data_IF_576728000944
#
_entry.id   IF_576728000944
#
_cell.length_a   1.000
_cell.length_b   1.000
_cell.length_c   1.000
_cell.angle_alpha   90.00
_cell.angle_beta   90.00
_cell.angle_gamma   90.00
#
_symmetry.space_group_name_H-M   'P 1'
#
loop_
_entity.id
_entity.type
_entity.pdbx_description
1 polymer ?
#
# COMPACT_ATOMS: atom_id res chain seq x y z
N UNK A 1 13.32 29.08 -3.68
CA UNK A 1 12.83 28.68 -2.17
C UNK A 1 11.59 29.58 -1.74
N UNK A 2 10.79 28.66 -1.18
CA UNK A 2 9.59 29.41 -0.44
C UNK A 2 9.61 29.20 1.17
N UNK A 3 9.29 30.10 1.93
CA UNK A 3 9.28 29.73 3.37
C UNK A 3 7.54 29.74 3.23
N UNK A 4 7.07 28.50 3.99
CA UNK A 4 5.89 28.40 4.17
C UNK A 4 5.49 28.39 5.55
N UNK A 5 4.43 28.63 6.44
CA UNK A 5 3.66 28.75 7.52
C UNK A 5 2.75 27.80 7.52
N UNK A 6 3.06 26.85 8.63
CA UNK A 6 1.72 25.59 8.64
C UNK A 6 1.20 26.02 9.43
N UNK A 7 1.41 26.28 10.77
CA UNK A 7 0.68 27.18 12.29
C UNK A 7 1.78 28.03 12.35
N UNK A 8 0.78 28.11 13.53
CA UNK A 8 1.36 29.49 14.51
C UNK A 8 2.73 28.77 15.25
N UNK A 9 2.98 27.28 15.45
CA UNK A 9 3.89 27.30 15.91
C UNK A 9 5.45 26.11 15.04
N UNK A 10 5.25 26.86 13.79
CA UNK A 10 6.30 26.40 13.37
C UNK A 10 6.73 26.60 12.00
N UNK A 11 7.59 26.76 11.66
CA UNK A 11 8.10 26.86 9.99
C UNK A 11 8.78 25.99 9.11
N UNK A 12 8.29 25.47 7.72
CA UNK A 12 9.57 24.57 7.27
C UNK A 12 9.94 25.62 5.96
N UNK A 13 11.00 25.28 5.08
CA UNK A 13 11.17 25.57 3.81
C UNK A 13 11.09 24.33 2.89
N UNK A 14 10.29 25.20 1.99
CA UNK A 14 10.48 24.21 0.77
C UNK A 14 10.67 24.47 -0.87
N UNK A 15 11.02 23.92 -1.42
CA UNK A 15 11.16 24.13 -2.73
C UNK A 15 10.00 23.86 -3.15
N UNK A 16 9.36 25.03 -3.52
CA UNK A 16 8.08 24.37 -4.51
C UNK A 16 7.50 25.65 -5.09
N UNK A 17 5.68 25.71 -5.46
CA UNK A 17 5.48 26.98 -6.38
C UNK A 17 3.84 26.87 -6.09
N UNK A 18 3.54 26.18 -4.52
CA UNK A 18 2.66 26.36 -4.14
C UNK A 18 2.41 27.61 -3.37
N UNK A 19 1.11 27.41 -3.61
CA UNK A 19 0.26 29.08 -3.32
C UNK A 19 -0.24 29.14 -1.91
N UNK A 20 -0.62 30.29 -1.42
CA UNK A 20 -1.05 30.69 0.06
C UNK A 20 -2.51 29.90 0.03
N UNK A 21 -3.33 30.40 -0.97
CA UNK A 21 -4.69 29.37 -1.06
C UNK A 21 -4.38 28.00 -1.04
N UNK A 22 -2.73 27.03 -1.20
CA UNK A 22 -3.17 26.00 -1.23
C UNK A 22 -2.10 25.59 -0.09
N UNK A 23 -1.57 26.25 0.40
CA UNK A 23 -1.00 26.26 2.51
C UNK A 23 -2.42 25.96 3.06
N UNK A 24 -3.27 27.21 3.13
CA UNK A 24 -4.24 27.34 3.70
C UNK A 24 -5.64 26.34 4.04
N UNK A 25 -5.07 25.81 2.54
CA UNK A 25 -6.15 24.34 2.51
C UNK A 25 -5.43 22.74 3.82
N UNK A 26 -4.42 22.87 3.41
CA UNK A 26 -3.16 22.23 4.32
C UNK A 26 -3.70 22.68 5.51
N UNK A 27 -3.65 23.27 6.38
CA UNK A 27 -3.96 23.79 7.69
C UNK A 27 -5.05 23.72 8.10
N UNK A 28 -6.70 23.97 6.84
CA UNK A 28 -7.84 23.45 7.14
C UNK A 28 -7.98 21.66 7.68
N UNK A 29 -7.32 21.15 6.78
CA UNK A 29 -7.05 19.41 6.51
C UNK A 29 -6.46 19.51 8.38
N UNK A 30 -5.96 20.24 9.13
CA UNK A 30 -5.54 19.37 10.30
C UNK A 30 -6.70 19.40 11.11
N UNK A 31 -7.51 20.34 11.23
CA UNK A 31 -8.72 20.67 11.82
C UNK A 31 -10.00 19.27 11.88
N UNK A 32 -9.91 19.22 10.28
CA UNK A 32 -11.05 17.54 9.71
C UNK A 32 -10.14 16.48 9.90
N UNK A 33 -9.05 16.42 10.27
CA UNK A 33 -8.45 14.90 10.61
C UNK A 33 -9.13 14.27 11.37
N UNK A 34 -9.09 13.24 11.26
CA UNK A 34 -10.36 11.66 12.08
C UNK A 34 -9.30 11.05 12.57
N UNK A 35 -9.57 11.25 14.06
CA UNK A 35 -8.74 10.76 14.83
C UNK A 35 -9.45 9.20 15.72
N UNK A 36 -9.82 8.06 15.13
CA UNK A 36 -10.33 7.01 15.88
C UNK A 36 -9.39 5.70 15.68
N UNK A 37 -9.64 4.92 17.09
CA UNK A 37 -9.25 3.38 17.09
C UNK A 37 -7.32 3.42 16.92
N UNK A 38 -7.08 5.10 17.51
CA UNK A 38 -5.61 5.20 17.14
C UNK A 38 -5.04 5.23 15.69
N UNK A 39 -5.95 5.33 14.94
CA UNK A 39 -5.76 5.69 13.54
C UNK A 39 -5.95 7.17 12.97
N UNK A 40 -4.92 7.85 11.90
CA UNK A 40 -5.60 8.88 11.36
C UNK A 40 -6.40 8.50 10.11
N UNK A 41 -7.27 9.36 9.73
CA UNK A 41 -8.19 9.26 8.57
C UNK A 41 -8.45 10.59 7.86
N UNK A 42 -8.33 11.11 6.88
CA UNK A 42 -8.14 12.03 5.91
C UNK A 42 -9.71 11.83 5.25
N UNK A 43 -10.65 13.02 5.64
CA UNK A 43 -11.43 12.66 4.56
C UNK A 43 -11.27 12.96 3.28
N UNK A 44 -11.71 12.32 2.20
CA UNK A 44 -11.36 12.79 0.47
C UNK A 44 -12.24 13.51 0.28
N UNK A 45 -12.96 14.54 0.90
CA UNK A 45 -13.69 15.91 0.52
C UNK A 45 -12.80 17.17 0.64
N UNK A 46 -11.50 16.88 1.96
CA UNK A 46 -10.99 18.38 2.22
C UNK A 46 -9.29 17.47 1.78
N UNK A 47 -9.14 16.37 0.56
CA UNK A 47 -7.86 16.61 -0.24
C UNK A 47 -7.68 17.38 -1.70
N UNK A 48 -8.58 17.97 -1.74
CA UNK A 48 -8.29 19.02 -3.09
C UNK A 48 -7.46 19.63 -2.64
N UNK A 49 -6.81 20.55 -1.80
CA UNK A 49 -5.67 21.56 -1.37
C UNK A 49 -4.10 20.42 -0.96
N UNK A 50 -4.39 18.87 -0.75
CA UNK A 50 -3.31 17.85 -0.74
C UNK A 50 -2.93 17.39 -2.39
N UNK A 51 -3.54 17.26 -3.33
CA UNK A 51 -4.01 16.83 -4.64
C UNK A 51 -4.16 17.75 -5.50
N UNK A 52 -3.31 19.24 -4.99
CA UNK A 52 -3.22 20.49 -5.58
C UNK A 52 -4.71 20.88 -6.83
N UNK A 53 -5.96 20.58 -6.59
CA UNK A 53 -6.84 20.94 -7.25
C UNK A 53 -7.86 21.64 -6.24
N UNK A 54 -8.34 23.03 -7.16
CA UNK A 54 -9.38 23.38 -6.19
C UNK A 54 -10.89 23.10 -6.26
N UNK A 55 -11.08 22.26 -6.67
CA UNK A 55 -12.77 20.88 -6.73
C UNK A 55 -11.75 19.98 -5.72
N UNK A 56 -13.73 19.87 -4.79
CA UNK A 56 -13.63 18.61 -4.30
C UNK A 56 -14.34 17.32 -5.25
N UNK A 57 -14.67 17.59 -5.62
CA UNK A 57 -15.01 16.62 -6.68
C UNK A 57 -13.55 16.52 -7.57
N UNK A 58 -13.07 17.21 -8.21
CA UNK A 58 -11.79 16.92 -8.83
C UNK A 58 -10.88 16.17 -8.00
N UNK A 59 -10.68 16.41 -6.87
CA UNK A 59 -10.12 15.59 -5.76
C UNK A 59 -10.67 14.30 -5.76
N UNK A 60 -12.01 13.62 -5.34
CA UNK A 60 -12.40 12.95 -5.41
C UNK A 60 -12.43 11.93 -7.41
N UNK A 61 -12.48 12.44 -8.17
CA UNK A 61 -11.92 11.73 -9.19
C UNK A 61 -10.70 11.56 -9.28
N UNK A 62 -9.69 12.12 -9.05
CA UNK A 62 -8.06 12.08 -8.55
C UNK A 62 -8.11 10.71 -8.10
N UNK A 63 -8.72 10.32 -6.73
CA UNK A 63 -8.71 9.10 -5.78
C UNK A 63 -9.02 7.81 -6.69
N UNK A 64 -10.64 8.36 -7.05
CA UNK A 64 -11.03 7.55 -8.47
C UNK A 64 -10.45 6.92 -9.52
N UNK A 65 -9.62 7.78 -9.90
CA UNK A 65 -8.66 7.11 -11.02
C UNK A 65 -7.53 6.52 -10.73
N UNK A 66 -7.08 6.81 -9.20
CA UNK A 66 -5.90 6.09 -8.57
C UNK A 66 -6.24 5.52 -7.59
N UNK A 67 -7.59 4.58 -7.89
CA UNK A 67 -8.16 3.70 -6.89
C UNK A 67 -7.12 2.98 -6.77
N UNK A 68 -6.65 1.92 -7.60
CA UNK A 68 -6.05 0.26 -7.10
C UNK A 68 -4.63 1.26 -6.13
N UNK A 69 -4.37 2.71 -6.33
CA UNK A 69 -3.13 2.76 -5.15
C UNK A 69 -3.60 2.99 -4.15
N UNK A 70 -4.70 3.44 -4.07
CA UNK A 70 -5.01 3.94 -2.81
C UNK A 70 -6.35 2.72 -1.94
N UNK A 71 -6.59 1.94 -2.65
CA UNK A 71 -7.88 0.93 -2.17
C UNK A 71 -7.54 0.31 -1.05
N UNK A 72 -6.28 0.25 -0.30
CA UNK A 72 -6.21 -0.78 0.51
C UNK A 72 -6.17 0.28 1.98
N UNK A 73 -6.22 1.67 1.51
CA UNK A 73 -5.88 2.78 2.44
C UNK A 73 -7.15 3.53 2.57
N UNK A 74 -7.84 3.63 1.50
CA UNK A 74 -9.37 4.29 1.29
C UNK A 74 -10.51 3.31 2.42
N UNK A 75 -11.13 4.22 3.28
CA UNK A 75 -11.75 3.36 3.86
C UNK A 75 -13.56 4.00 3.63
N UNK A 76 -14.23 3.35 3.17
CA UNK A 76 -15.86 3.46 2.48
C UNK A 76 -16.49 2.84 3.74
N UNK A 77 -16.86 3.42 4.76
CA UNK A 77 -17.50 2.96 5.51
C UNK A 77 -18.55 4.00 5.83
N UNK A 78 -19.91 3.66 5.58
CA UNK A 78 -20.60 4.83 5.72
C UNK A 78 -21.27 4.80 7.29
N UNK A 79 -21.13 4.13 8.30
CA UNK A 79 -21.67 4.33 9.48
C UNK A 79 -20.43 4.47 10.22
N UNK A 80 -19.28 3.89 10.02
CA UNK A 80 -17.90 4.30 11.04
C UNK A 80 -17.64 5.89 11.21
N UNK A 81 -17.73 6.43 10.11
CA UNK A 81 -17.52 7.75 10.14
C UNK A 81 -18.80 8.68 9.82
N UNK A 82 -19.85 8.37 10.42
CA UNK A 82 -21.15 9.19 10.29
C UNK A 82 -21.10 10.27 11.15
N UNK A 83 -20.69 9.99 12.49
CA UNK A 83 -20.14 11.40 13.35
C UNK A 83 -19.71 12.50 13.25
N UNK A 84 -19.20 12.58 12.09
CA UNK A 84 -18.20 13.25 11.45
C UNK A 84 -18.66 13.95 10.22
N UNK A 85 -19.71 13.17 9.52
CA UNK A 85 -20.51 13.63 8.19
C UNK A 85 -19.42 13.46 6.88
N UNK A 86 -18.77 12.45 7.88
CA UNK A 86 -17.57 11.84 6.29
C UNK A 86 -18.34 10.64 5.80
N UNK A 87 -18.33 10.47 4.45
CA UNK A 87 -18.67 9.21 4.02
C UNK A 87 -17.59 8.62 3.27
N UNK A 88 -16.15 8.79 3.18
CA UNK A 88 -15.06 8.15 2.96
C UNK A 88 -13.26 8.83 3.50
N UNK A 89 -12.94 8.22 3.72
CA UNK A 89 -11.54 9.20 4.45
C UNK A 89 -10.39 7.66 3.99
N UNK A 90 -9.07 8.70 3.52
CA UNK A 90 -8.24 8.20 3.25
C UNK A 90 -6.93 7.92 4.74
N UNK A 91 -6.41 6.88 4.74
CA UNK A 91 -5.02 7.07 5.52
C UNK A 91 -3.91 7.42 4.79
N UNK A 92 -3.18 8.48 6.27
CA UNK A 92 -1.65 9.29 5.58
C UNK A 92 -1.14 8.64 4.52
N UNK A 93 -0.85 7.05 4.91
CA UNK A 93 0.29 6.22 4.12
C UNK A 93 -0.19 6.17 2.59
N UNK A 94 -1.56 5.91 2.24
CA UNK A 94 -2.40 5.54 1.26
C UNK A 94 -1.80 6.93 0.21
N UNK A 95 -2.53 8.46 1.07
CA UNK A 95 -2.42 9.67 0.53
C UNK A 95 -0.74 9.71 -0.20
N UNK A 96 0.41 9.71 0.61
CA UNK A 96 1.56 9.16 0.14
C UNK A 96 2.31 9.07 -1.07
N UNK A 97 1.62 7.65 -0.69
CA UNK A 97 1.39 6.86 -2.22
C UNK A 97 1.22 7.39 -3.24
N UNK A 98 -0.15 7.75 -3.42
CA UNK A 98 -0.67 8.40 -4.43
C UNK A 98 0.18 9.49 -4.83
N UNK A 99 0.91 10.52 -3.64
CA UNK A 99 1.17 11.53 -3.92
C UNK A 99 3.14 11.39 -4.42
N UNK A 100 3.47 10.39 -4.62
CA UNK A 100 4.56 9.85 -5.32
C UNK A 100 3.84 9.76 -6.49
N UNK A 101 3.01 8.49 -6.58
CA UNK A 101 2.49 8.30 -8.18
C UNK A 101 2.44 9.38 -8.97
N UNK A 102 1.71 10.48 -8.57
CA UNK A 102 1.04 11.49 -9.23
C UNK A 102 2.77 12.35 -9.42
N UNK A 103 3.73 12.52 -8.66
CA UNK A 103 4.93 13.07 -8.48
C UNK A 103 5.36 12.57 -9.98
N UNK A 104 5.53 11.52 -10.34
CA UNK A 104 5.74 10.26 -11.20
C UNK A 104 5.31 10.47 -12.43
N UNK A 105 3.68 10.66 -12.29
CA UNK A 105 2.78 10.90 -13.77
C UNK A 105 3.26 12.41 -14.03
N UNK A 106 3.84 13.23 -13.29
CA UNK A 106 3.44 14.23 -13.66
C UNK A 106 4.73 14.97 -13.20
N UNK A 107 5.81 14.94 -14.26
CA UNK A 107 7.18 15.52 -13.52
C UNK A 107 7.01 17.04 -13.60
N UNK A 108 6.63 17.56 -14.34
CA UNK A 108 6.58 19.19 -14.29
C UNK A 108 5.91 19.66 -13.02
N UNK A 109 5.28 19.06 -12.43
CA UNK A 109 4.58 19.25 -11.11
C UNK A 109 5.19 18.57 -9.97
N UNK A 110 6.40 17.49 -10.00
CA UNK A 110 6.80 16.68 -9.06
C UNK A 110 7.03 17.55 -7.68
N UNK A 111 7.66 18.49 -7.94
CA UNK A 111 8.37 19.74 -6.52
C UNK A 111 6.73 19.68 -5.56
N UNK A 112 5.67 20.21 -6.46
CA UNK A 112 4.23 20.79 -5.91
C UNK A 112 3.86 19.37 -4.73
N UNK A 113 4.04 18.32 -5.82
CA UNK A 113 3.31 16.47 -4.71
C UNK A 113 4.42 16.72 -3.58
N UNK A 114 5.49 16.63 -4.01
CA UNK A 114 6.44 16.46 -3.03
C UNK A 114 6.43 17.28 -1.80
N UNK A 115 6.08 18.88 -2.47
CA UNK A 115 5.59 20.10 -1.69
C UNK A 115 4.78 19.55 -0.32
N UNK A 116 3.37 19.13 -1.26
CA UNK A 116 1.97 18.29 -0.39
C UNK A 116 2.98 17.31 0.58
N UNK A 117 4.23 16.85 -0.10
CA UNK A 117 3.64 15.51 0.75
C UNK A 117 4.56 15.35 1.52
N UNK A 118 5.46 16.57 2.30
CA UNK A 118 6.58 16.95 2.81
C UNK A 118 5.26 17.86 4.01
N UNK A 119 4.41 18.91 3.56
CA UNK A 119 3.46 19.25 4.33
C UNK A 119 2.56 17.97 4.88
N UNK A 120 2.42 17.09 4.58
CA UNK A 120 1.05 16.43 5.56
C UNK A 120 2.27 15.28 6.14
N UNK A 121 3.47 15.23 6.10
CA UNK A 121 4.77 14.48 6.98
C UNK A 121 4.55 15.47 8.36
N UNK A 122 4.70 16.57 7.97
CA UNK A 122 5.18 17.81 9.18
C UNK A 122 3.86 17.80 9.60
N UNK A 123 2.33 17.70 9.04
CA UNK A 123 1.34 17.29 9.79
C UNK A 123 1.16 15.90 11.02
N UNK A 124 1.66 15.36 10.21
CA UNK A 124 1.63 13.76 10.98
C UNK A 124 2.76 13.80 11.42
N UNK A 125 3.33 14.36 11.73
CA UNK A 125 4.76 14.44 13.11
C UNK A 125 4.59 14.89 14.29
N UNK A 126 3.26 16.21 13.74
CA UNK A 126 3.22 17.06 15.00
C UNK A 126 2.01 16.65 15.98
N UNK A 127 1.17 14.91 15.46
CA UNK A 127 0.47 13.70 15.88
C UNK A 127 1.47 12.96 16.34
N UNK A 128 1.59 12.58 17.45
CA UNK A 128 2.35 11.50 17.57
C UNK A 128 1.91 9.67 17.37
N UNK A 129 0.88 9.90 17.55
CA UNK A 129 -0.72 9.25 17.74
C UNK A 129 -0.70 8.58 15.78
N UNK A 130 -0.21 9.27 15.34
CA UNK A 130 -0.34 8.89 13.61
C UNK A 130 1.15 8.32 12.88
N UNK A 131 2.50 8.71 13.90
CA UNK A 131 3.58 8.23 13.85
C UNK A 131 3.55 6.66 14.23
N UNK A 132 2.68 6.37 15.34
CA UNK A 132 2.18 5.21 15.93
C UNK A 132 1.32 4.00 15.22
N UNK A 133 0.54 4.95 14.50
CA UNK A 133 -0.98 4.43 13.61
C UNK A 133 0.02 3.40 12.31
N UNK A 134 1.52 4.33 11.60
CA UNK A 134 1.57 3.67 10.57
C UNK A 134 2.49 2.71 11.35
N UNK A 135 3.26 2.39 12.40
CA UNK A 135 3.82 1.51 12.83
C UNK A 135 3.11 0.26 13.36
N UNK A 136 2.00 0.84 13.83
CA UNK A 136 0.92 -0.28 14.09
C UNK A 136 0.52 -1.09 12.94
N UNK A 137 0.29 -0.47 11.76
CA UNK A 137 -0.50 -0.74 10.49
C UNK A 137 0.64 -1.66 9.66
N UNK A 138 1.54 -1.34 10.01
CA UNK A 138 3.43 -2.14 9.48
C UNK A 138 3.06 -3.28 10.27
N UNK A 139 2.99 -3.38 11.41
CA UNK A 139 2.70 -4.54 12.60
C UNK A 139 1.74 -5.58 11.95
N UNK A 140 -0.11 -4.71 11.72
CA UNK A 140 -0.87 -5.64 11.37
C UNK A 140 -0.86 -6.45 9.90
N UNK A 141 0.16 -5.39 9.36
CA UNK A 141 -0.23 -6.00 7.87
C UNK A 141 0.83 -7.44 7.74
N UNK A 142 2.13 -7.12 8.74
CA UNK A 142 2.91 -8.14 8.91
C UNK A 142 2.31 -9.27 9.71
N UNK A 143 1.41 -9.13 10.82
CA UNK A 143 1.05 -9.78 11.43
C UNK A 143 -0.08 -10.80 10.71
N UNK A 144 -0.95 -10.24 9.84
CA UNK A 144 -2.41 -10.46 8.64
C UNK A 144 -1.44 -12.09 8.00
N UNK A 145 -0.17 -11.28 7.04
CA UNK A 145 0.40 -11.96 6.68
C UNK A 145 1.45 -13.25 6.96
N UNK A 146 1.76 -12.86 8.59
CA UNK A 146 2.30 -14.07 9.09
C UNK A 146 1.53 -15.30 9.59
N UNK A 147 -0.29 -14.80 9.67
CA UNK A 147 -1.04 -15.43 9.75
C UNK A 147 -1.42 -16.48 8.98
N UNK A 148 -1.87 -15.47 8.10
CA UNK A 148 -2.08 -16.43 6.81
C UNK A 148 -1.05 -17.48 6.03
N UNK A 149 0.42 -17.17 6.28
CA UNK A 149 1.57 -18.01 5.79
C UNK A 149 1.63 -18.93 6.74
N UNK A 150 1.23 -18.83 8.07
CA UNK A 150 1.03 -19.81 8.82
C UNK A 150 -0.04 -20.96 9.47
N UNK A 151 -1.16 -20.50 8.43
CA UNK A 151 -2.28 -20.99 8.70
C UNK A 151 -1.85 -22.23 7.15
N UNK A 152 -1.45 -21.44 6.17
CA UNK A 152 -1.16 -22.42 5.04
C UNK A 152 -0.43 -23.48 5.32
N UNK A 153 0.40 -23.21 6.11
CA UNK A 153 2.17 -24.24 6.00
C UNK A 153 1.11 -25.37 7.31
N UNK A 154 0.30 -24.89 7.95
CA UNK A 154 -0.21 -26.04 9.00
C UNK A 154 -1.28 -26.72 8.02
N UNK A 155 -2.04 -26.21 7.24
CA UNK A 155 -2.78 -27.08 6.67
C UNK A 155 -3.07 -27.40 5.35
N UNK A 156 -1.80 -27.57 4.86
CA UNK A 156 -0.84 -28.42 3.58
C UNK A 156 -0.22 -28.96 4.07
N UNK A 157 -0.20 -30.64 3.94
CA UNK A 157 0.75 -32.01 4.29
C UNK A 157 1.36 -31.95 3.04
N UNK A 158 0.97 -31.51 1.61
CA UNK A 158 1.32 -32.39 0.11
C UNK A 158 1.63 -30.67 -0.30
N UNK A 159 2.75 -31.46 -1.13
CA UNK A 159 3.50 -30.00 -1.88
C UNK A 159 2.55 -29.62 -3.23
N UNK A 160 2.02 -28.85 -2.83
CA UNK A 160 0.83 -28.30 -3.80
C UNK A 160 1.43 -28.34 -5.67
N UNK A 161 3.09 -28.18 -6.26
CA UNK A 161 4.17 -28.09 -7.01
C UNK A 161 3.72 -29.89 -7.62
N UNK A 162 4.44 -30.34 -6.40
CA UNK A 162 5.09 -31.57 -6.59
C UNK A 162 4.71 -32.32 -6.70
N UNK A 163 3.50 -32.49 -5.62
CA UNK A 163 2.15 -33.64 -4.73
C UNK A 163 3.09 -34.36 -3.95
N UNK A 164 4.43 -34.55 -3.87
CA UNK A 164 5.15 -34.74 -3.00
C UNK A 164 4.35 -34.53 -1.22
N UNK A 165 4.22 -35.51 -0.57
CA UNK A 165 4.24 -35.51 0.91
C UNK A 165 5.20 -34.70 1.76
N UNK A 166 4.77 -33.79 2.60
CA UNK A 166 6.05 -33.06 3.30
C UNK A 166 6.40 -33.86 4.39
N UNK A 167 7.79 -34.02 4.73
CA UNK A 167 8.35 -34.36 5.99
C UNK A 167 8.47 -33.75 7.34
N UNK A 168 9.27 -34.34 8.30
CA UNK A 168 9.58 -33.25 9.58
C UNK A 168 11.17 -32.67 9.26
N UNK A 169 11.86 -33.23 7.87
CA UNK A 169 13.13 -32.53 7.75
C UNK A 169 12.69 -31.34 6.49
N UNK A 170 11.04 -31.48 5.70
CA UNK A 170 10.97 -30.72 5.01
C UNK A 170 10.74 -29.01 4.84
N UNK A 171 11.37 -28.45 4.53
CA UNK A 171 11.27 -26.39 5.06
C UNK A 171 10.23 -26.20 4.41
N UNK A 172 8.87 -25.91 4.74
CA UNK A 172 7.83 -25.52 4.22
C UNK A 172 7.77 -23.91 3.43
N UNK A 173 7.65 -23.99 2.17
CA UNK A 173 7.72 -22.30 1.96
C UNK A 173 6.36 -22.28 1.35
N UNK A 174 5.98 -20.90 1.34
CA UNK A 174 4.72 -20.51 0.76
C UNK A 174 4.97 -19.51 -0.52
N UNK A 175 4.30 -19.64 -1.74
CA UNK A 175 5.07 -19.10 -2.95
C UNK A 175 3.87 -17.89 -3.34
N UNK A 176 3.79 -16.72 -3.50
CA UNK A 176 3.34 -16.08 -4.48
C UNK A 176 2.83 -16.39 -6.01
N UNK A 177 1.45 -16.55 -6.55
CA UNK A 177 1.56 -17.40 -7.65
C UNK A 177 2.06 -16.00 -8.78
N UNK A 178 1.13 -14.43 -8.73
CA UNK A 178 1.54 -13.17 -8.76
C UNK A 178 2.57 -13.23 -7.52
N UNK A 179 3.72 -12.68 -8.10
CA UNK A 179 5.02 -12.15 -7.23
C UNK A 179 4.15 -10.63 -6.73
N UNK A 180 4.82 -10.55 -5.39
CA UNK A 180 4.30 -9.34 -4.71
C UNK A 180 4.83 -8.26 -5.28
N UNK A 181 5.64 -8.39 -6.21
CA UNK A 181 6.20 -7.11 -6.80
C UNK A 181 5.21 -6.74 -8.08
N UNK A 182 4.92 -7.60 -8.76
CA UNK A 182 3.75 -7.65 -9.94
C UNK A 182 2.85 -6.93 -9.78
N UNK A 183 1.71 -7.94 -8.46
CA UNK A 183 0.92 -7.53 -8.07
C UNK A 183 0.61 -7.67 -6.26
N UNK A 184 0.90 -6.45 -5.80
CA UNK A 184 1.02 -6.03 -4.75
C UNK A 184 -0.49 -6.56 -3.69
N UNK A 185 -1.42 -6.05 -4.34
CA UNK A 185 -2.78 -6.43 -4.15
C UNK A 185 -3.37 -7.85 -3.73
N UNK A 186 -2.77 -8.59 -4.39
CA UNK A 186 -3.12 -10.13 -4.19
C UNK A 186 -1.85 -10.86 -3.04
N UNK A 187 -1.31 -10.22 -2.57
CA UNK A 187 0.23 -10.49 -1.57
C UNK A 187 -0.22 -11.09 -0.33
N UNK A 188 -1.95 -11.20 0.17
CA UNK A 188 -2.29 -12.12 0.99
C UNK A 188 -3.74 -12.90 0.56
N UNK A 189 -4.07 -12.88 -0.39
CA UNK A 189 -5.24 -14.18 -0.90
C UNK A 189 -4.53 -14.95 -1.41
N UNK A 190 -5.32 -16.22 -0.19
CA UNK A 190 -5.00 -17.12 -0.38
C UNK A 190 -5.38 -18.06 -1.55
N UNK A 191 -5.85 -17.40 -2.79
CA UNK A 191 -6.01 -18.01 -3.86
C UNK A 191 -4.44 -17.88 -4.79
N UNK A 192 -4.14 -16.88 -4.40
CA UNK A 192 -2.41 -16.52 -4.71
C UNK A 192 -1.28 -17.36 -4.26
N UNK A 193 -1.42 -17.82 -3.31
CA UNK A 193 -0.50 -18.65 -2.39
C UNK A 193 -0.66 -20.22 -2.28
N UNK A 194 0.67 -20.60 -3.25
CA UNK A 194 0.71 -22.15 -3.00
C UNK A 194 1.90 -22.41 -1.99
N UNK A 195 1.93 -23.85 -1.13
CA UNK A 195 2.75 -24.40 -0.36
C UNK A 195 3.66 -25.46 -1.20
N UNK A 196 4.47 -24.80 -1.03
CA UNK A 196 5.92 -26.02 -1.82
C UNK A 196 7.03 -25.74 -0.55
N UNK A 197 7.78 -27.30 -1.59
CA UNK A 197 9.20 -27.54 -0.61
C UNK A 197 9.99 -26.54 -1.02
N UNK A 198 10.95 -26.09 -0.24
CA UNK A 198 11.82 -24.97 0.31
C UNK A 198 12.75 -25.36 -1.14
N UNK A 199 13.33 -26.32 -1.49
CA UNK A 199 14.92 -26.63 -2.25
C UNK A 199 13.82 -26.24 -4.01
N UNK A 200 12.09 -26.82 -3.93
CA UNK A 200 11.31 -26.34 -5.16
C UNK A 200 11.27 -24.87 -5.10
N UNK A 201 11.25 -24.41 -4.67
CA UNK A 201 11.14 -22.53 -3.78
C UNK A 201 12.17 -22.32 -4.57
N UNK A 202 13.54 -22.31 -4.04
CA UNK A 202 14.99 -21.70 -4.15
C UNK A 202 15.23 -22.01 -5.58
N UNK A 203 14.91 -23.67 -6.23
CA UNK A 203 15.20 -23.79 -7.88
C UNK A 203 14.49 -23.26 -8.73
N UNK A 204 12.93 -22.73 -8.16
CA UNK A 204 12.23 -21.56 -9.30
C UNK A 204 12.83 -19.98 -9.43
N UNK A 205 13.04 -19.99 -8.03
CA UNK A 205 13.56 -18.41 -7.91
C UNK A 205 15.27 -18.31 -8.57
N UNK A 206 15.98 -19.11 -8.57
CA UNK A 206 17.20 -19.50 -9.13
C UNK A 206 16.95 -19.28 -11.00
N UNK A 207 15.94 -20.70 -10.79
CA UNK A 207 15.67 -20.27 -12.44
C UNK A 207 15.08 -19.11 -13.23
N UNK A 208 14.15 -18.53 -12.02
CA UNK A 208 13.60 -16.99 -13.18
C UNK A 208 14.74 -15.87 -13.39
N UNK A 209 15.45 -16.00 -11.83
CA UNK A 209 16.92 -15.24 -12.36
C UNK A 209 17.52 -15.22 -12.99
N UNK A 210 18.10 -16.55 -13.53
CA UNK A 210 19.09 -16.99 -14.69
C UNK A 210 18.39 -16.36 -15.89
N UNK A 211 16.92 -16.82 -16.05
CA UNK A 211 16.34 -16.15 -17.30
C UNK A 211 16.37 -14.82 -17.13
N UNK A 212 16.53 -14.24 -16.30
CA UNK A 212 15.51 -12.36 -16.64
C UNK A 212 14.59 -12.40 -16.56
N UNK A 213 13.65 -13.62 -15.92
CA UNK A 213 11.91 -13.50 -16.17
C UNK A 213 10.98 -13.12 -14.73
N UNK A 214 10.08 -12.51 -15.54
CA UNK A 214 9.06 -11.83 -13.85
C UNK A 214 8.97 -13.11 -13.19
N UNK A 215 8.20 -13.34 -11.96
CA UNK A 215 7.27 -14.10 -10.93
C UNK A 215 6.05 -13.52 -11.37
N UNK A 216 5.36 -14.51 -11.99
CA UNK A 216 3.99 -15.01 -12.63
C UNK A 216 3.36 -16.29 -12.67
N UNK A 217 1.78 -15.90 -12.80
CA UNK A 217 1.81 -17.05 -13.09
C UNK A 217 1.86 -17.79 -14.37
N UNK A 218 2.24 -17.11 -15.06
CA UNK A 218 2.83 -17.97 -16.74
C UNK A 218 4.40 -18.77 -16.62
N UNK A 219 5.27 -17.77 -15.91
CA UNK A 219 6.22 -18.48 -15.43
C UNK A 219 6.11 -19.73 -14.38
N UNK A 220 5.51 -19.36 -13.61
CA UNK A 220 5.40 -20.62 -12.99
C UNK A 220 4.74 -21.82 -13.40
N UNK A 221 3.94 -21.93 -14.51
CA UNK A 221 3.43 -22.85 -15.48
C UNK A 221 4.31 -23.15 -16.11
N UNK A 222 5.09 -22.73 -16.96
CA UNK A 222 6.43 -23.18 -17.22
C UNK A 222 7.50 -23.83 -16.46
N UNK A 223 7.77 -23.39 -15.74
CA UNK A 223 8.51 -24.23 -14.37
C UNK A 223 8.07 -25.32 -14.33
N UNK A 224 6.37 -25.65 -13.39
CA UNK A 224 5.72 -27.08 -13.34
C UNK A 224 6.11 -28.01 -14.29
N UNK A 225 5.99 -27.25 -15.81
CA UNK A 225 5.73 -28.29 -17.20
C UNK A 225 7.50 -28.59 -17.21
N UNK A 226 7.83 -28.06 -17.19
CA UNK A 226 9.65 -28.29 -17.24
C UNK A 226 9.81 -29.66 -16.11
N UNK A 227 9.48 -29.75 -14.90
CA UNK A 227 9.74 -30.29 -14.13
C UNK A 227 8.54 -31.28 -13.72
N UNK A 228 8.36 -31.43 -14.60
CA UNK A 228 6.79 -32.52 -14.57
C UNK A 228 5.84 -32.06 -13.10
N UNK A 229 5.96 -31.41 -12.71
CA UNK A 229 5.12 -30.86 -11.51
C UNK A 229 3.58 -30.68 -11.85
N UNK A 230 2.65 -30.96 -11.04
CA UNK A 230 1.03 -30.30 -10.82
C UNK A 230 1.01 -29.00 -11.09
N UNK A 231 0.08 -28.99 -12.31
CA UNK A 231 -0.43 -27.28 -12.20
C UNK A 231 -2.22 -26.92 -12.03
N UNK A 232 -2.71 -28.49 -10.82
CA UNK A 232 -4.09 -27.97 -10.65
C UNK A 232 -3.91 -27.15 -9.56
N UNK A 233 -2.77 -26.53 -8.79
CA UNK A 233 -2.59 -25.40 -7.99
C UNK A 233 -2.66 -24.03 -8.87
N UNK A 234 -1.86 -23.61 -10.02
CA UNK A 234 -1.82 -22.86 -10.50
C UNK A 234 -2.95 -22.22 -11.52
#
# INVERSE_FOLDING_TARGET
MKKIEISDKGKITLETTLTQGQISKFNGLIQKMIIEDGAAYIPIDELHGVLLTNSRDRAKVIINNYRDTVKAYLVTDPIRFQKYGVIAAIRPVGLYNLLETLAEANPKRASDYRGSLALLAYIVAKHPQLALSSSIEAKYKEAVQNSVVAKLKRTHNICQLSTETFTNDDEKHVHHIEGQSEDPSLANDEKNLIVIKGRIHIDYHNWINMQQLATNRYTLKQYAVKNNYSLAAI
#
